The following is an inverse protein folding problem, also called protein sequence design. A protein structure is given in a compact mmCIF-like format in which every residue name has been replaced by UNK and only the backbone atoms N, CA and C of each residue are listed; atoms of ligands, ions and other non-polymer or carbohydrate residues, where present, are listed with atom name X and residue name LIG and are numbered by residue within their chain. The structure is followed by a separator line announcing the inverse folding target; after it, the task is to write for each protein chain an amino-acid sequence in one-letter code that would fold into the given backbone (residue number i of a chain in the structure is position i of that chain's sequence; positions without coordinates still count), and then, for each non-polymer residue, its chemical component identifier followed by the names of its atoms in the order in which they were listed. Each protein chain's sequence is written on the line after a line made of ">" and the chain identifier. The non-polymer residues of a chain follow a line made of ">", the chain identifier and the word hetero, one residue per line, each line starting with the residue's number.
data_IF_005269706269
#
_entry.id   IF_005269706269
#
_cell.length_a   1.000
_cell.length_b   1.000
_cell.length_c   1.000
_cell.angle_alpha   90.00
_cell.angle_beta   90.00
_cell.angle_gamma   90.00
#
_symmetry.space_group_name_H-M   'P 1'
#
loop_
_entity.id
_entity.type
_entity.pdbx_description
1 polymer ?
#
# COMPACT_ATOMS: atom_id res chain seq x y z
N UNK A 1 -29.33 -81.66 13.95
CA UNK A 1 -28.95 -81.02 15.32
C UNK A 1 -28.11 -79.30 14.98
N UNK A 2 -28.12 -78.83 15.18
CA UNK A 2 -29.00 -77.69 14.70
C UNK A 2 -28.85 -75.95 14.38
N UNK A 3 -29.89 -75.42 13.76
CA UNK A 3 -30.00 -73.72 14.03
C UNK A 3 -28.76 -73.20 12.61
N UNK A 4 -29.99 -72.95 11.74
CA UNK A 4 -30.81 -71.27 11.68
C UNK A 4 -29.45 -69.63 11.99
N UNK A 5 -29.61 -69.18 11.15
CA UNK A 5 -30.18 -67.85 11.06
C UNK A 5 -29.19 -67.04 9.78
N UNK A 6 -29.89 -66.66 8.55
CA UNK A 6 -30.79 -65.52 8.15
C UNK A 6 -29.70 -64.00 8.43
N UNK A 7 -30.23 -63.29 7.38
CA UNK A 7 -30.06 -61.81 7.19
C UNK A 7 -28.96 -61.08 6.64
N UNK A 8 -28.89 -60.73 5.10
CA UNK A 8 -29.35 -59.61 4.66
C UNK A 8 -28.71 -58.15 4.85
N UNK A 9 -28.63 -58.14 3.48
CA UNK A 9 -28.50 -56.04 3.35
C UNK A 9 -27.14 -55.78 3.65
N UNK A 10 -25.89 -54.94 2.79
CA UNK A 10 -26.42 -54.63 2.21
C UNK A 10 -25.60 -52.69 2.76
N UNK A 11 -24.57 -52.35 2.31
CA UNK A 11 -24.12 -50.60 2.47
C UNK A 11 -23.09 -50.43 2.25
N UNK A 12 -22.73 -49.84 0.73
CA UNK A 12 -22.76 -48.69 0.26
C UNK A 12 -21.70 -47.57 0.92
N UNK A 13 -20.56 -47.67 -0.05
CA UNK A 13 -19.55 -46.66 0.14
C UNK A 13 -19.33 -45.10 0.80
N UNK A 14 -18.55 -45.35 1.66
CA UNK A 14 -18.45 -44.09 2.46
C UNK A 14 -16.74 -43.28 2.25
N UNK A 15 -16.90 -43.05 0.79
CA UNK A 15 -15.62 -41.92 0.97
C UNK A 15 -15.81 -40.47 1.18
N UNK A 16 -15.31 -40.75 2.18
CA UNK A 16 -15.98 -39.36 3.23
C UNK A 16 -14.72 -38.79 3.26
N UNK A 17 -14.71 -37.65 1.55
CA UNK A 17 -13.98 -36.64 0.89
C UNK A 17 -13.94 -35.40 2.04
N UNK A 18 -13.18 -35.51 2.89
CA UNK A 18 -12.73 -34.20 4.05
C UNK A 18 -11.80 -33.27 2.96
N UNK A 19 -12.47 -32.52 2.11
CA UNK A 19 -11.49 -31.78 2.13
C UNK A 19 -12.16 -30.31 2.23
N UNK A 20 -10.79 -29.83 3.08
CA UNK A 20 -11.21 -28.82 4.49
C UNK A 20 -11.47 -27.50 3.25
N UNK A 21 -12.60 -26.38 3.62
CA UNK A 21 -12.92 -25.51 2.52
C UNK A 21 -12.00 -24.63 2.92
N UNK A 22 -11.49 -24.87 1.40
CA UNK A 22 -10.79 -23.47 0.98
C UNK A 22 -11.39 -22.06 0.54
N UNK A 23 -11.45 -21.71 1.54
CA UNK A 23 -11.84 -20.04 1.80
C UNK A 23 -11.40 -19.40 1.19
N UNK A 24 -11.53 -18.86 -0.06
CA UNK A 24 -10.51 -17.75 -0.53
C UNK A 24 -11.22 -16.57 0.16
N UNK A 25 -10.49 -15.59 1.23
CA UNK A 25 -11.42 -14.98 2.14
C UNK A 25 -12.08 -14.25 1.09
N UNK A 26 -13.35 -13.83 1.64
CA UNK A 26 -14.67 -13.26 0.95
C UNK A 26 -14.56 -12.38 1.10
N UNK A 27 -14.23 -11.34 -0.10
CA UNK A 27 -13.62 -9.64 0.42
C UNK A 27 -15.17 -8.83 0.57
N UNK A 28 -16.21 -9.50 1.04
CA UNK A 28 -17.45 -9.02 0.84
C UNK A 28 -17.31 -9.66 2.77
N UNK A 29 -16.61 -9.86 3.59
CA UNK A 29 -16.73 -10.04 5.26
C UNK A 29 -16.79 -8.57 5.60
N UNK A 30 -17.11 -8.36 6.33
CA UNK A 30 -17.15 -6.88 7.20
C UNK A 30 -15.86 -6.87 7.89
N UNK A 31 -15.22 -5.56 8.35
CA UNK A 31 -14.07 -5.71 8.57
C UNK A 31 -13.95 -5.98 9.67
N UNK A 32 -12.73 -6.45 10.41
CA UNK A 32 -12.18 -6.70 11.65
C UNK A 32 -12.42 -5.15 12.60
N UNK A 33 -12.16 -4.22 11.89
CA UNK A 33 -11.76 -3.10 12.77
C UNK A 33 -12.48 -1.72 12.38
N UNK A 34 -12.85 -1.09 12.43
CA UNK A 34 -13.48 0.78 11.78
C UNK A 34 -12.88 1.31 12.53
N UNK A 35 -12.22 2.44 11.85
CA UNK A 35 -12.09 3.50 12.84
C UNK A 35 -12.46 4.77 12.11
N UNK A 36 -12.24 6.08 12.98
CA UNK A 36 -12.51 7.32 12.37
C UNK A 36 -12.09 8.42 12.96
N UNK A 37 -11.59 9.43 12.04
CA UNK A 37 -10.80 10.70 12.30
C UNK A 37 -9.04 10.05 12.86
N UNK A 38 -8.74 8.98 11.96
CA UNK A 38 -7.65 8.60 12.70
C UNK A 38 -6.10 9.13 12.64
N UNK A 39 -5.88 8.98 13.83
CA UNK A 39 -4.23 10.13 13.51
C UNK A 39 -3.22 8.55 14.15
N UNK A 40 -1.78 8.64 13.22
CA UNK A 40 -1.39 7.27 13.20
C UNK A 40 0.34 7.91 13.95
N UNK A 41 0.94 7.40 14.40
CA UNK A 41 2.08 7.76 15.03
C UNK A 41 3.03 5.86 15.03
N UNK A 42 4.20 6.00 13.74
CA UNK A 42 5.07 5.03 14.03
C UNK A 42 6.64 5.46 14.45
N UNK A 43 7.21 4.50 15.42
CA UNK A 43 8.26 4.54 15.80
C UNK A 43 9.23 3.63 15.32
N UNK A 44 10.48 3.84 15.35
CA UNK A 44 12.12 3.16 15.07
C UNK A 44 12.94 3.57 16.40
N UNK A 45 12.82 1.82 16.98
CA UNK A 45 12.79 2.24 18.92
C UNK A 45 12.38 3.69 19.51
N UNK A 46 12.56 4.51 20.02
CA UNK A 46 12.36 5.91 20.10
C UNK A 46 12.13 7.08 19.58
N UNK A 47 12.32 6.84 17.97
CA UNK A 47 12.60 7.72 17.46
C UNK A 47 11.03 7.73 16.44
N UNK A 48 10.58 8.96 16.22
CA UNK A 48 9.43 9.01 14.98
C UNK A 48 9.72 8.83 13.48
N UNK A 49 9.42 7.30 13.25
CA UNK A 49 9.91 6.92 11.45
C UNK A 49 8.70 7.54 10.77
N UNK A 50 7.57 7.69 11.56
CA UNK A 50 6.30 8.00 10.16
C UNK A 50 4.99 8.92 11.10
N UNK A 51 5.00 9.88 10.61
CA UNK A 51 3.26 9.96 11.37
C UNK A 51 1.80 10.55 10.30
N UNK A 52 0.65 10.22 10.48
CA UNK A 52 -0.09 10.21 9.63
C UNK A 52 -1.35 10.55 10.15
N UNK A 53 -2.63 10.62 8.89
CA UNK A 53 -4.24 11.00 9.85
C UNK A 53 -4.84 10.51 8.26
N UNK A 54 -5.63 10.04 8.69
CA UNK A 54 -6.93 9.77 7.90
C UNK A 54 -8.50 9.65 7.96
N UNK A 55 -9.50 10.01 7.48
CA UNK A 55 -10.63 10.41 7.72
C UNK A 55 -11.32 9.16 7.93
N UNK A 56 -11.22 7.74 7.55
CA UNK A 56 -11.45 6.51 8.11
C UNK A 56 -10.25 5.88 7.76
N UNK A 57 -10.09 4.37 8.75
CA UNK A 57 -9.16 3.42 8.06
C UNK A 57 -10.11 1.92 8.91
N UNK A 58 -10.24 0.91 8.01
CA UNK A 58 -10.38 -0.24 8.27
C UNK A 58 -9.03 -1.45 8.68
N UNK A 59 -9.42 -2.20 9.30
CA UNK A 59 -8.40 -3.37 9.39
C UNK A 59 -9.01 -4.84 9.25
N UNK A 60 -7.98 -5.50 8.84
CA UNK A 60 -8.61 -6.85 8.18
C UNK A 60 -7.32 -7.83 9.35
N UNK A 61 -8.06 -8.91 10.08
CA UNK A 61 -7.14 -9.86 10.95
C UNK A 61 -5.77 -10.20 9.93
N UNK A 62 -5.87 -10.42 8.35
CA UNK A 62 -5.43 -10.45 7.83
C UNK A 62 -3.49 -9.83 7.59
N UNK A 63 -4.07 -8.52 7.87
CA UNK A 63 -3.14 -7.43 8.12
C UNK A 63 -3.27 -6.89 6.87
N UNK A 64 -4.44 -6.96 6.20
CA UNK A 64 -4.99 -5.41 5.24
C UNK A 64 -5.45 -4.27 6.53
N UNK A 65 -4.83 -2.94 5.26
CA UNK A 65 -4.93 -2.22 5.72
C UNK A 65 -5.87 -1.00 4.56
N UNK A 66 -6.63 -0.58 4.73
CA UNK A 66 -7.35 0.79 3.79
C UNK A 66 -7.39 1.48 5.11
N UNK A 67 -7.02 3.20 4.27
CA UNK A 67 -7.34 3.72 4.91
C UNK A 67 -7.82 5.53 3.52
N UNK A 68 -8.94 6.03 4.33
CA UNK A 68 -9.49 7.26 3.07
C UNK A 68 -8.87 8.46 3.04
N UNK A 69 -8.73 9.10 2.52
CA UNK A 69 -8.13 10.77 2.69
C UNK A 69 -7.17 11.08 3.37
N UNK A 70 -6.26 9.91 3.39
CA UNK A 70 -5.01 9.54 3.92
C UNK A 70 -3.67 10.89 3.89
N UNK A 71 -3.31 11.55 4.80
CA UNK A 71 -1.64 12.03 4.70
C UNK A 71 -0.84 11.29 5.69
N UNK A 72 0.26 10.99 5.26
CA UNK A 72 1.28 10.83 5.16
C UNK A 72 2.36 11.56 5.89
N UNK A 73 3.20 11.64 6.91
CA UNK A 73 4.54 12.57 6.91
C UNK A 73 5.16 11.95 7.05
N UNK A 74 6.45 11.89 6.45
CA UNK A 74 7.47 11.18 6.38
C UNK A 74 8.97 11.74 6.87
N UNK A 75 9.72 11.61 7.87
CA UNK A 75 10.65 12.38 8.60
C UNK A 75 12.13 12.02 7.43
N UNK A 76 12.97 13.03 7.14
CA UNK A 76 14.08 12.83 5.73
C UNK A 76 14.77 13.37 6.94
N UNK A 77 16.05 13.59 6.53
CA UNK A 77 17.49 13.91 7.43
C UNK A 77 18.08 14.34 8.15
N UNK A 78 16.77 15.75 8.00
CA UNK A 78 16.97 16.76 9.26
C UNK A 78 15.47 17.28 9.73
N UNK A 79 15.15 17.54 10.66
CA UNK A 79 13.65 17.66 10.73
C UNK A 79 12.97 19.06 10.16
N UNK A 80 13.21 20.14 9.14
CA UNK A 80 12.72 20.26 8.57
C UNK A 80 12.44 19.29 7.18
N UNK A 81 13.28 18.78 6.76
CA UNK A 81 13.25 17.82 5.67
C UNK A 81 12.23 16.86 5.65
N UNK A 82 10.43 17.21 5.55
CA UNK A 82 9.43 16.20 5.92
C UNK A 82 8.43 15.95 4.44
N UNK A 83 8.82 14.66 3.86
CA UNK A 83 8.37 14.23 2.78
C UNK A 83 6.61 14.23 2.91
N UNK A 84 5.75 14.89 2.69
CA UNK A 84 3.97 14.80 2.66
C UNK A 84 3.93 14.10 1.80
N UNK A 85 2.81 12.97 2.05
CA UNK A 85 2.16 11.82 0.65
C UNK A 85 0.77 12.02 1.37
N UNK A 86 -0.54 12.37 0.23
CA UNK A 86 -1.61 12.65 0.08
C UNK A 86 -2.02 11.61 -1.06
N UNK A 87 -2.87 10.88 -1.03
CA UNK A 87 -3.64 9.85 -1.37
C UNK A 87 -5.28 10.21 -0.81
N UNK A 88 -6.34 9.76 -2.07
CA UNK A 88 -7.68 9.38 -1.59
C UNK A 88 -7.97 7.80 -0.98
N UNK A 89 -7.08 7.51 -1.14
CA UNK A 89 -7.14 5.68 -1.07
C UNK A 89 -5.64 5.38 -0.51
N UNK A 90 -5.46 4.63 0.27
CA UNK A 90 -3.89 4.27 0.68
C UNK A 90 -5.03 2.42 1.24
N UNK A 91 -4.00 1.56 0.58
CA UNK A 91 -4.26 -0.24 0.97
C UNK A 91 -3.26 -0.52 1.25
N UNK A 92 -2.87 -1.38 2.13
CA UNK A 92 -1.68 -2.23 2.67
C UNK A 92 -2.00 -3.02 3.39
N UNK A 93 -0.65 -3.81 3.72
CA UNK A 93 -0.18 -5.27 4.78
C UNK A 93 0.75 -4.62 5.53
N UNK A 94 0.26 -4.57 6.45
CA UNK A 94 1.47 -4.71 7.87
C UNK A 94 2.03 -5.46 7.71
N UNK A 95 1.84 -6.98 7.36
CA UNK A 95 3.02 -8.57 7.49
C UNK A 95 3.90 -7.82 6.24
N UNK A 96 3.05 -7.75 4.98
CA UNK A 96 4.01 -7.95 3.96
C UNK A 96 5.10 -6.26 3.70
N UNK A 97 4.03 -5.04 4.49
CA UNK A 97 4.73 -4.17 4.60
C UNK A 97 4.88 -3.23 3.45
N UNK A 98 3.63 -3.49 1.93
CA UNK A 98 3.67 -2.87 1.07
C UNK A 98 2.50 -2.48 1.04
N UNK A 99 2.50 -1.34 0.46
CA UNK A 99 1.29 -0.30 0.40
C UNK A 99 1.03 0.08 -1.06
N UNK A 100 -0.24 0.48 -1.50
CA UNK A 100 -0.41 1.36 -2.77
C UNK A 100 -1.08 2.56 -2.49
N UNK A 101 -1.14 3.15 -2.67
CA UNK A 101 -1.64 5.00 -3.13
C UNK A 101 -2.81 5.45 -4.20
N UNK A 102 -3.65 5.59 -4.30
CA UNK A 102 -4.39 5.62 -5.17
C UNK A 102 -5.60 6.72 -5.58
N UNK A 103 -6.13 7.16 -5.97
CA UNK A 103 -7.25 8.30 -6.19
C UNK A 103 -6.30 9.87 -6.55
N UNK A 104 -5.41 9.99 -7.03
CA UNK A 104 -4.60 11.11 -6.81
C UNK A 104 -3.33 11.06 -6.03
N UNK A 105 -2.62 10.57 -6.10
CA UNK A 105 -1.06 10.41 -5.17
C UNK A 105 -0.84 12.16 -5.59
N UNK A 106 -0.15 12.81 -4.53
CA UNK A 106 0.70 13.91 -4.65
C UNK A 106 2.05 13.46 -3.59
N UNK A 107 2.79 13.94 -3.50
CA UNK A 107 4.62 13.99 -3.00
C UNK A 107 4.70 15.24 -3.15
N UNK A 108 4.90 15.75 -1.53
CA UNK A 108 5.81 17.14 -1.22
C UNK A 108 7.16 16.81 -0.37
N UNK A 109 7.75 17.16 -0.75
CA UNK A 109 9.43 17.04 0.23
C UNK A 109 9.49 18.57 0.96
N UNK A 110 10.41 18.65 1.75
CA UNK A 110 11.08 19.88 1.99
C UNK A 110 11.54 20.84 1.57
N UNK A 111 12.20 20.52 0.16
CA UNK A 111 12.63 21.15 -0.56
C UNK A 111 11.79 21.25 -1.43
N UNK A 112 11.08 21.32 -1.50
CA UNK A 112 9.67 22.36 -2.33
C UNK A 112 9.27 21.48 -3.67
N UNK A 113 10.00 20.36 -3.53
CA UNK A 113 9.09 19.61 -4.99
C UNK A 113 7.99 19.17 -4.46
N UNK A 114 7.31 19.30 -5.88
CA UNK A 114 5.89 18.57 -5.84
C UNK A 114 5.66 17.30 -6.94
N UNK A 115 5.25 16.14 -6.34
CA UNK A 115 5.39 14.76 -7.60
C UNK A 115 3.51 14.68 -7.63
N UNK A 116 3.26 14.19 -8.73
CA UNK A 116 1.82 13.73 -8.96
C UNK A 116 1.62 12.28 -9.64
N UNK A 117 0.56 11.78 -9.17
CA UNK A 117 0.51 10.20 -10.27
C UNK A 117 -0.62 9.71 -9.61
N UNK A 118 -1.62 9.03 -10.97
CA UNK A 118 -2.42 8.59 -10.66
C UNK A 118 -2.84 7.14 -9.18
N UNK A 119 -1.44 6.62 -9.45
CA UNK A 119 -1.03 5.75 -8.35
C UNK A 119 0.39 5.35 -8.24
N UNK A 120 0.18 5.04 -6.84
CA UNK A 120 2.08 4.79 -6.53
C UNK A 120 2.12 3.58 -5.90
N UNK A 121 3.08 2.37 -5.45
CA UNK A 121 3.19 1.32 -5.02
C UNK A 121 4.19 1.50 -3.92
N UNK A 122 4.75 1.15 -3.12
CA UNK A 122 5.43 1.05 -2.36
C UNK A 122 5.80 -0.33 -1.03
N UNK A 123 7.09 -1.00 -1.70
CA UNK A 123 7.44 -1.64 -0.82
C UNK A 123 8.58 -1.41 0.41
N UNK A 124 7.87 -1.75 1.75
CA UNK A 124 8.43 -1.15 2.79
C UNK A 124 9.66 -1.72 2.91
N UNK A 125 10.04 -3.25 2.30
CA UNK A 125 11.19 -4.03 2.63
C UNK A 125 12.51 -3.47 2.03
N UNK A 126 12.37 -3.35 0.53
CA UNK A 126 13.03 -2.80 -0.37
C UNK A 126 13.06 -1.44 -0.45
N UNK A 127 12.34 -0.63 0.35
CA UNK A 127 11.82 0.89 0.55
C UNK A 127 11.97 1.38 -0.85
N UNK A 128 11.37 1.08 -1.84
CA UNK A 128 11.44 1.12 -3.26
C UNK A 128 9.59 1.67 -3.50
N UNK A 129 9.74 2.98 -3.80
CA UNK A 129 7.78 3.37 -4.46
C UNK A 129 8.27 3.37 -5.89
N UNK A 130 6.82 2.70 -6.94
CA UNK A 130 7.07 2.60 -8.23
C UNK A 130 5.63 2.66 -9.30
N UNK A 131 5.73 3.24 -10.23
CA UNK A 131 4.33 3.70 -10.38
C UNK A 131 4.64 3.66 -12.16
N UNK A 132 3.29 3.25 -12.82
CA UNK A 132 3.40 3.02 -14.22
C UNK A 132 2.29 3.51 -14.78
N UNK A 133 1.43 4.43 -14.11
CA UNK A 133 0.54 5.57 -15.14
C UNK A 133 0.57 7.12 -14.87
N UNK A 134 2.09 7.32 -15.46
CA UNK A 134 2.83 8.45 -15.89
C UNK A 134 2.60 8.97 -13.83
N UNK A 135 3.98 10.42 -14.44
CA UNK A 135 3.98 11.29 -12.80
C UNK A 135 4.31 12.30 -13.12
N UNK A 136 4.24 13.77 -12.40
CA UNK A 136 4.74 14.73 -12.97
C UNK A 136 5.66 15.13 -11.77
N UNK A 137 6.53 15.93 -12.12
CA UNK A 137 7.18 16.64 -10.78
C UNK A 137 7.31 18.06 -11.23
N UNK A 138 6.88 18.84 -10.23
CA UNK A 138 7.46 20.17 -10.55
C UNK A 138 8.35 20.60 -9.39
N UNK A 139 10.06 20.66 -9.70
CA UNK A 139 10.81 21.18 -8.53
C UNK A 139 11.10 22.86 -8.94
N UNK A 140 11.50 23.29 -8.10
CA UNK A 140 12.06 24.81 -7.83
C UNK A 140 12.89 25.36 -9.14
N UNK A 141 13.03 24.60 -10.20
CA UNK A 141 14.04 25.09 -11.04
C UNK A 141 13.37 24.11 -12.36
N UNK A 142 12.48 23.22 -12.57
CA UNK A 142 11.98 22.66 -13.31
C UNK A 142 11.08 21.95 -13.33
N UNK A 143 10.08 21.22 -14.48
CA UNK A 143 9.22 20.34 -14.34
C UNK A 143 9.48 19.05 -15.60
N UNK A 144 9.13 17.79 -14.98
CA UNK A 144 9.67 16.91 -15.60
C UNK A 144 7.95 15.64 -15.46
N UNK A 145 7.84 15.11 -16.75
CA UNK A 145 7.05 14.59 -16.97
C UNK A 145 7.45 12.61 -17.34
N UNK A 146 7.46 12.13 -17.14
CA UNK A 146 7.72 10.28 -17.62
C UNK A 146 6.29 9.66 -17.36
N UNK A 147 6.41 7.99 -18.11
CA UNK A 147 5.43 7.32 -18.19
C UNK A 147 5.28 6.08 -16.99
N UNK A 148 6.58 6.38 -16.51
CA UNK A 148 6.91 5.44 -14.95
C UNK A 148 7.77 6.25 -14.06
N UNK A 149 7.70 5.52 -13.33
CA UNK A 149 8.87 5.63 -11.96
C UNK A 149 9.28 4.63 -11.14
N UNK A 150 10.88 4.86 -10.84
CA UNK A 150 10.84 4.15 -9.91
C UNK A 150 11.72 4.83 -8.66
N UNK A 151 11.62 5.32 -7.69
CA UNK A 151 12.35 5.52 -6.47
C UNK A 151 12.83 4.57 -5.20
N UNK A 152 14.30 4.36 -5.20
CA UNK A 152 14.80 3.35 -4.01
C UNK A 152 15.26 4.59 -3.16
N UNK A 153 14.94 4.59 -1.92
CA UNK A 153 15.51 5.10 -0.71
C UNK A 153 16.66 4.71 -0.01
N UNK A 154 17.57 3.58 -0.29
CA UNK A 154 18.58 3.02 0.07
C UNK A 154 19.73 3.37 -0.67
N UNK A 155 19.64 3.66 -1.87
CA UNK A 155 20.78 4.02 -2.92
C UNK A 155 20.41 5.97 -3.63
N UNK A 156 19.20 6.41 -2.95
CA UNK A 156 18.62 7.58 -3.19
C UNK A 156 18.71 7.90 -4.65
N UNK A 157 18.65 6.46 -5.82
CA UNK A 157 18.07 6.91 -6.71
C UNK A 157 16.78 6.87 -7.50
N UNK A 158 16.51 7.97 -8.82
CA UNK A 158 15.37 8.07 -9.03
C UNK A 158 15.48 7.94 -10.69
N UNK A 159 14.57 6.66 -10.99
CA UNK A 159 15.07 6.70 -12.73
C UNK A 159 13.24 6.87 -13.18
N UNK A 160 13.00 7.56 -14.04
CA UNK A 160 11.99 7.59 -14.98
C UNK A 160 12.42 6.41 -16.25
N UNK A 161 11.00 6.30 -16.73
CA UNK A 161 11.31 5.41 -18.43
C UNK A 161 10.28 5.99 -19.54
N UNK A 162 9.93 5.51 -19.99
CA UNK A 162 9.29 5.63 -21.75
C UNK A 162 9.95 7.03 -22.15
N UNK A 163 8.66 8.11 -22.24
CA UNK A 163 8.26 9.17 -22.51
C UNK A 163 8.99 10.29 -21.13
N UNK A 164 10.23 10.65 -21.24
CA UNK A 164 10.46 11.29 -20.34
C UNK A 164 10.78 12.47 -21.15
N UNK A 165 9.95 14.19 -20.16
CA UNK A 165 10.21 15.40 -20.77
C UNK A 165 10.69 16.20 -19.80
N UNK A 166 11.65 16.83 -19.93
CA UNK A 166 12.14 17.99 -18.86
C UNK A 166 12.44 19.40 -19.52
N UNK A 167 11.33 20.50 -18.38
CA UNK A 167 11.38 21.59 -19.10
C UNK A 167 12.35 22.54 -17.63
N UNK A 168 13.27 23.26 -18.00
CA UNK A 168 14.31 24.08 -17.23
C UNK A 168 12.98 25.34 -17.11
N UNK A 169 13.02 25.77 -15.98
CA UNK A 169 12.38 26.93 -15.60
C UNK A 169 13.82 28.13 -15.34
N UNK A 170 13.64 29.66 -16.47
CA UNK A 170 14.89 30.01 -16.41
C UNK A 170 14.49 31.25 -15.37
N UNK A 171 15.53 31.29 -14.39
CA UNK A 171 15.17 32.26 -13.20
C UNK A 171 15.79 33.49 -14.04
N UNK A 172 14.94 34.12 -14.07
CA UNK A 172 15.10 35.77 -14.34
C UNK A 172 15.22 35.93 -13.13
N UNK A 173 16.64 36.61 -12.60
CA UNK A 173 17.23 37.91 -12.07
C UNK A 173 17.50 38.69 -12.51
#
# INVERSE_FOLDING_TARGET
>A
MPRAVLLASGLLLLGGACSPPSGLADASAPPAVVMRGVRLRSFDGDTPSLSGHAERATYERNGELTATQATLQVPGKTPADVTVVRAALMEGNLGSRRMVASGGVEVRTGSGMVARTPRATYDGVQQVAEGNEGVQVQAPDYRLRADSFSLSAPDGRFTFEGSVQTVLESTHD
#
